data_IF_157001729144
#
_entry.id   IF_157001729144
#
_cell.length_a   1.000
_cell.length_b   1.000
_cell.length_c   1.000
_cell.angle_alpha   90.00
_cell.angle_beta   90.00
_cell.angle_gamma   90.00
#
_symmetry.space_group_name_H-M   'P 1'
#
loop_
_entity.id
_entity.type
_entity.pdbx_description
1 polymer ?
#
# COMPACT_ATOMS: atom_id res chain seq x y z
N UNK A 1 -22.26 -10.39 -12.14
CA UNK A 1 -22.65 -11.55 -12.01
C UNK A 1 -21.19 -12.14 -12.32
N UNK A 2 -20.38 -12.87 -10.87
CA UNK A 2 -19.02 -13.10 -11.15
C UNK A 2 -19.19 -14.13 -11.39
N UNK A 3 -18.60 -14.70 -12.52
CA UNK A 3 -19.04 -16.23 -13.12
C UNK A 3 -17.43 -16.96 -12.75
N UNK A 4 -16.35 -16.31 -11.95
CA UNK A 4 -15.14 -17.32 -11.81
C UNK A 4 -14.92 -18.24 -11.08
N UNK A 5 -15.81 -17.76 -9.71
CA UNK A 5 -15.41 -18.34 -8.32
C UNK A 5 -16.01 -19.66 -8.62
N UNK A 6 -17.31 -19.88 -8.87
CA UNK A 6 -18.16 -21.51 -9.42
C UNK A 6 -17.50 -22.18 -10.21
N UNK A 7 -16.98 -21.27 -11.21
CA UNK A 7 -16.25 -22.50 -12.07
C UNK A 7 -14.76 -23.05 -11.93
N UNK A 8 -14.31 -22.31 -10.84
CA UNK A 8 -13.02 -22.82 -10.10
C UNK A 8 -13.76 -24.30 -8.88
N UNK A 9 -14.57 -23.50 -7.88
CA UNK A 9 -15.03 -24.78 -7.85
C UNK A 9 -15.22 -26.29 -8.44
N UNK A 10 -15.99 -25.65 -9.16
CA UNK A 10 -16.69 -26.75 -10.17
C UNK A 10 -15.59 -27.55 -10.83
N UNK A 11 -13.98 -27.04 -11.44
CA UNK A 11 -12.77 -28.12 -11.33
C UNK A 11 -12.31 -28.80 -10.60
N UNK A 12 -12.49 -28.27 -9.07
CA UNK A 12 -12.03 -29.10 -8.02
C UNK A 12 -12.79 -30.27 -7.72
N UNK A 13 -14.02 -29.83 -7.72
CA UNK A 13 -15.04 -31.27 -7.80
C UNK A 13 -14.84 -31.68 -8.91
N UNK A 14 -14.73 -31.57 -10.25
CA UNK A 14 -14.60 -32.38 -10.74
C UNK A 14 -13.14 -33.29 -11.38
N UNK A 15 -11.60 -32.62 -10.47
CA UNK A 15 -10.68 -33.16 -9.73
C UNK A 15 -10.93 -34.25 -9.21
N UNK A 16 -11.50 -34.04 -8.28
CA UNK A 16 -11.76 -35.28 -7.08
C UNK A 16 -12.90 -36.53 -7.86
N UNK A 17 -13.45 -36.37 -8.51
CA UNK A 17 -13.80 -37.65 -9.52
C UNK A 17 -12.90 -38.27 -10.26
N UNK A 18 -13.16 -40.00 -9.77
CA UNK A 18 -12.51 -41.09 -10.53
C UNK A 18 -12.70 -40.92 -11.83
N UNK A 19 -13.99 -40.34 -12.07
CA UNK A 19 -14.50 -40.39 -13.87
C UNK A 19 -15.55 -39.32 -13.78
N UNK A 20 -14.83 -38.35 -14.76
CA UNK A 20 -15.30 -36.52 -13.98
C UNK A 20 -16.95 -36.54 -14.85
N UNK A 21 -17.88 -36.50 -13.95
CA UNK A 21 -19.51 -36.22 -14.28
C UNK A 21 -19.53 -34.83 -14.80
N UNK A 22 -19.60 -34.51 -15.90
CA UNK A 22 -19.47 -32.85 -16.44
C UNK A 22 -20.94 -32.29 -16.41
N UNK A 23 -22.35 -33.46 -16.74
CA UNK A 23 -23.47 -32.71 -16.57
C UNK A 23 -23.98 -32.80 -15.29
N UNK A 24 -23.42 -33.64 -14.03
CA UNK A 24 -24.01 -33.36 -13.13
C UNK A 24 -23.69 -32.01 -12.16
N UNK A 25 -22.27 -32.01 -12.02
CA UNK A 25 -21.70 -30.86 -11.39
C UNK A 25 -21.91 -29.70 -12.37
N UNK A 26 -22.09 -29.65 -13.71
CA UNK A 26 -22.43 -28.14 -14.41
C UNK A 26 -23.75 -27.69 -13.60
N UNK A 27 -24.52 -28.76 -13.45
CA UNK A 27 -26.04 -28.70 -13.14
C UNK A 27 -26.18 -27.94 -11.68
N UNK A 28 -25.32 -28.70 -11.22
CA UNK A 28 -25.37 -27.94 -9.58
C UNK A 28 -24.35 -26.79 -9.17
N UNK A 29 -23.35 -26.59 -10.37
CA UNK A 29 -23.43 -24.76 -9.85
C UNK A 29 -23.95 -23.91 -11.01
N UNK A 30 -24.69 -24.25 -11.65
CA UNK A 30 -25.50 -23.57 -12.33
C UNK A 30 -24.74 -23.38 -14.38
N UNK A 31 -23.71 -24.02 -14.08
CA UNK A 31 -22.33 -23.83 -15.35
C UNK A 31 -23.11 -24.20 -16.65
N UNK A 32 -22.65 -23.75 -18.00
CA UNK A 32 -22.74 -24.36 -19.12
C UNK A 32 -22.05 -25.39 -19.09
N UNK A 33 -22.44 -26.40 -19.95
CA UNK A 33 -21.77 -27.97 -19.97
C UNK A 33 -20.39 -27.39 -20.56
N UNK A 34 -20.66 -27.28 -21.78
CA UNK A 34 -19.48 -27.15 -22.74
C UNK A 34 -18.44 -25.70 -22.02
N UNK A 35 -18.68 -24.58 -21.22
CA UNK A 35 -17.91 -23.91 -20.64
C UNK A 35 -17.17 -25.14 -19.64
N UNK A 36 -17.62 -25.50 -19.23
CA UNK A 36 -17.21 -26.26 -17.93
C UNK A 36 -16.22 -27.24 -18.31
N UNK A 37 -16.66 -28.11 -19.64
CA UNK A 37 -15.31 -29.12 -20.03
C UNK A 37 -14.17 -28.23 -21.01
N UNK A 38 -14.46 -26.95 -21.59
CA UNK A 38 -13.39 -25.94 -21.75
C UNK A 38 -12.18 -25.75 -21.04
N UNK A 39 -12.64 -25.41 -20.41
CA UNK A 39 -12.43 -25.04 -18.68
C UNK A 39 -11.42 -26.16 -17.96
N UNK A 40 -12.24 -27.22 -17.75
CA UNK A 40 -11.55 -28.43 -17.08
C UNK A 40 -10.02 -29.10 -18.55
N UNK A 41 -10.45 -29.32 -19.30
CA UNK A 41 -9.25 -29.56 -20.48
C UNK A 41 -8.32 -28.43 -20.75
N UNK A 42 -8.26 -27.55 -19.78
CA UNK A 42 -7.30 -26.30 -20.13
C UNK A 42 -7.48 -25.97 -21.70
N UNK A 43 -8.43 -25.81 -22.23
CA UNK A 43 -8.52 -25.20 -23.56
C UNK A 43 -8.95 -23.88 -23.70
N UNK A 44 -9.41 -23.46 -21.89
CA UNK A 44 -9.44 -21.66 -22.22
C UNK A 44 -8.65 -21.74 -20.89
N UNK A 45 -8.13 -20.93 -21.39
CA UNK A 45 -6.98 -20.24 -19.66
C UNK A 45 -8.24 -19.28 -19.33
N UNK A 46 -8.06 -18.55 -18.16
CA UNK A 46 -8.98 -18.07 -16.95
C UNK A 46 -9.16 -16.52 -18.01
N UNK A 47 -10.13 -15.88 -17.90
CA UNK A 47 -10.23 -14.67 -18.06
C UNK A 47 -9.01 -13.74 -17.71
N UNK A 48 -8.68 -13.74 -16.60
CA UNK A 48 -7.83 -13.20 -15.82
C UNK A 48 -5.99 -13.15 -16.52
N UNK A 49 -6.18 -14.47 -16.86
CA UNK A 49 -4.59 -15.23 -17.33
C UNK A 49 -4.28 -14.86 -18.92
N UNK A 50 -6.27 -14.94 -19.56
CA UNK A 50 -5.67 -14.62 -21.08
C UNK A 50 -5.80 -13.03 -21.31
N UNK A 51 -5.88 -12.25 -20.27
CA UNK A 51 -5.73 -10.70 -20.39
C UNK A 51 -4.52 -10.16 -19.92
N UNK A 52 -3.89 -11.23 -19.20
CA UNK A 52 -2.43 -10.79 -18.37
C UNK A 52 -1.57 -10.83 -20.23
N UNK A 53 -1.82 -12.37 -20.64
CA UNK A 53 -1.22 -12.80 -21.62
C UNK A 53 -1.26 -12.09 -22.97
N UNK A 54 -2.75 -11.69 -23.27
CA UNK A 54 -3.05 -11.04 -24.37
C UNK A 54 -2.54 -9.45 -24.67
N UNK A 55 -2.78 -8.62 -23.01
CA UNK A 55 -3.40 -7.52 -23.50
C UNK A 55 -2.17 -6.60 -22.74
N UNK A 56 -1.02 -7.21 -21.60
CA UNK A 56 -0.14 -6.61 -20.67
C UNK A 56 1.20 -6.46 -21.36
N UNK A 57 1.87 -5.79 -21.98
CA UNK A 57 3.18 -6.09 -22.21
C UNK A 57 4.17 -6.14 -21.40
N UNK A 58 3.59 -6.43 -19.76
CA UNK A 58 4.83 -7.37 -19.20
C UNK A 58 3.71 -8.57 -18.26
N UNK A 59 4.35 -9.63 -18.24
CA UNK A 59 3.90 -10.75 -18.29
C UNK A 59 3.66 -10.40 -16.37
N UNK A 60 2.84 -11.37 -15.52
CA UNK A 60 2.66 -10.95 -13.86
C UNK A 60 3.80 -10.96 -12.90
N UNK A 61 4.03 -11.95 -13.42
CA UNK A 61 5.94 -12.31 -13.03
C UNK A 61 6.79 -11.33 -13.08
N UNK A 62 6.65 -10.16 -14.28
CA UNK A 62 7.66 -9.15 -14.88
C UNK A 62 7.13 -8.24 -13.33
N UNK A 63 5.64 -7.86 -13.54
CA UNK A 63 5.21 -6.94 -13.10
C UNK A 63 5.59 -7.03 -11.21
N UNK A 64 5.42 -8.22 -10.58
CA UNK A 64 5.97 -8.41 -9.40
C UNK A 64 7.72 -7.88 -9.14
N UNK A 65 7.99 -8.35 -9.91
CA UNK A 65 9.77 -7.95 -9.70
C UNK A 65 9.57 -6.22 -9.79
N UNK A 66 9.21 -5.82 -10.59
CA UNK A 66 8.82 -4.65 -10.83
C UNK A 66 8.50 -4.04 -9.56
N UNK A 67 7.09 -4.30 -8.83
CA UNK A 67 6.58 -3.99 -7.71
C UNK A 67 7.94 -3.77 -6.40
N UNK A 68 8.60 -4.75 -6.06
CA UNK A 68 9.21 -5.65 -5.25
C UNK A 68 10.50 -4.14 -5.52
N UNK A 69 10.75 -4.10 -6.85
CA UNK A 69 11.87 -3.01 -6.98
C UNK A 69 11.34 -1.32 -6.56
N UNK A 70 10.00 -1.20 -6.78
CA UNK A 70 9.91 0.19 -6.62
C UNK A 70 9.74 0.14 -4.91
N UNK A 71 9.20 -0.74 -4.53
CA UNK A 71 8.99 -0.77 -2.60
C UNK A 71 10.74 -0.67 -1.87
N UNK A 72 12.00 -1.61 -2.78
CA UNK A 72 13.05 -0.86 -2.44
C UNK A 72 13.65 0.00 -2.71
N UNK A 73 13.27 1.19 -3.57
CA UNK A 73 13.52 1.83 -3.61
C UNK A 73 13.18 2.83 -2.40
N UNK A 74 11.61 2.79 -2.30
CA UNK A 74 11.15 3.29 -1.37
C UNK A 74 11.65 3.37 -0.14
N UNK A 75 11.53 2.06 0.49
CA UNK A 75 12.49 1.89 1.70
C UNK A 75 13.78 2.95 1.72
N UNK A 76 14.52 2.60 0.56
CA UNK A 76 15.69 4.02 0.72
C UNK A 76 15.23 5.40 0.76
N UNK A 77 14.23 5.63 0.82
CA UNK A 77 13.76 7.24 0.66
C UNK A 77 13.48 7.76 -0.92
N UNK A 78 13.96 6.92 -1.63
CA UNK A 78 13.38 7.21 -2.87
C UNK A 78 12.69 6.38 -3.94
N UNK A 79 11.15 7.19 -3.85
CA UNK A 79 9.93 6.78 -4.08
C UNK A 79 10.22 7.12 -5.87
N UNK A 80 9.87 6.34 -6.76
CA UNK A 80 10.30 6.39 -8.03
C UNK A 80 9.22 7.55 -8.47
N UNK A 81 9.56 8.19 -10.01
CA UNK A 81 8.51 8.96 -10.20
C UNK A 81 7.63 8.08 -11.21
N UNK A 82 6.28 8.42 -11.55
CA UNK A 82 5.93 8.09 -13.02
C UNK A 82 6.85 7.59 -14.34
N UNK A 83 7.80 8.85 -14.25
CA UNK A 83 8.61 8.48 -15.83
C UNK A 83 9.82 7.10 -15.66
N UNK A 84 10.37 7.37 -14.06
CA UNK A 84 11.92 6.43 -13.97
C UNK A 84 10.84 5.36 -13.55
N UNK A 85 9.45 4.77 -13.24
CA UNK A 85 8.91 3.74 -13.29
C UNK A 85 8.67 3.12 -15.07
N UNK A 86 8.14 4.04 -15.88
CA UNK A 86 8.08 3.33 -17.52
C UNK A 86 9.00 3.38 -17.66
N UNK A 87 10.07 3.92 -17.81
CA UNK A 87 11.88 3.66 -18.01
C UNK A 87 11.81 2.13 -17.73
N UNK A 88 12.02 2.01 -16.36
CA UNK A 88 12.26 0.71 -15.86
C UNK A 88 11.74 -0.12 -16.47
N UNK A 89 10.23 -0.01 -16.82
CA UNK A 89 9.04 -1.11 -16.98
C UNK A 89 9.28 -1.47 -18.99
N UNK A 90 9.79 -0.41 -19.39
CA UNK A 90 10.35 -0.29 -21.09
C UNK A 90 11.23 -1.20 -20.95
N UNK A 91 12.76 -1.56 -20.09
CA UNK A 91 13.66 -1.63 -20.22
C UNK A 91 13.52 -3.39 -20.16
N UNK A 92 12.72 -3.65 -18.76
CA UNK A 92 12.44 -4.95 -19.00
C UNK A 92 11.18 -5.53 -19.94
N UNK A 93 10.66 -4.76 -20.55
CA UNK A 93 9.38 -5.04 -21.52
C UNK A 93 10.40 -5.19 -23.21
N UNK A 94 11.56 -4.46 -23.39
CA UNK A 94 11.98 -4.30 -24.52
C UNK A 94 11.55 -3.61 -25.54
N UNK A 95 10.63 -3.04 -25.18
CA UNK A 95 9.95 -1.99 -26.13
C UNK A 95 9.38 -0.82 -25.59
N UNK A 96 8.81 0.14 -26.18
CA UNK A 96 8.28 1.31 -25.54
C UNK A 96 6.44 1.13 -24.81
N UNK A 97 6.60 1.74 -24.24
CA UNK A 97 5.34 1.30 -23.89
C UNK A 97 4.37 2.66 -23.76
N UNK A 98 2.96 2.50 -23.64
CA UNK A 98 2.01 3.52 -24.09
C UNK A 98 2.34 4.56 -22.98
N UNK A 99 1.74 6.05 -22.97
CA UNK A 99 1.62 7.35 -22.16
C UNK A 99 0.60 6.49 -20.84
N UNK A 100 -0.68 6.38 -21.18
CA UNK A 100 -1.14 5.81 -19.88
C UNK A 100 -0.56 4.01 -19.23
N UNK A 101 0.53 3.54 -19.48
CA UNK A 101 0.64 2.47 -19.06
C UNK A 101 0.67 2.34 -17.43
N UNK A 102 1.28 3.56 -16.88
CA UNK A 102 1.73 4.11 -15.51
C UNK A 102 0.43 3.62 -15.28
N UNK A 103 -0.23 4.80 -15.19
CA UNK A 103 -1.76 4.94 -14.43
C UNK A 103 -2.43 3.61 -14.69
N UNK A 104 -2.61 2.72 -15.48
CA UNK A 104 -2.82 1.34 -15.19
C UNK A 104 -2.44 0.75 -14.71
N UNK A 105 -1.40 0.53 -14.69
CA UNK A 105 -0.41 0.08 -13.54
C UNK A 105 -0.37 -0.07 -12.02
N UNK A 106 -1.02 1.63 -11.76
CA UNK A 106 -0.78 1.93 -10.33
C UNK A 106 -2.33 1.94 -10.00
N UNK A 107 -3.03 1.91 -11.53
CA UNK A 107 -4.88 1.33 -10.72
C UNK A 107 -4.63 -0.08 -10.46
N UNK A 108 -4.07 -1.06 -11.32
CA UNK A 108 -4.52 -2.72 -11.15
C UNK A 108 -3.92 -2.79 -9.71
N UNK A 109 -2.57 -1.70 -9.41
CA UNK A 109 -2.07 -2.55 -7.92
C UNK A 109 -2.10 -1.85 -7.24
N UNK A 110 -3.23 -1.08 -7.18
CA UNK A 110 -3.37 0.17 -6.18
C UNK A 110 -3.78 -0.59 -4.68
N UNK A 111 -3.77 -1.70 -3.89
CA UNK A 111 -3.97 -2.44 -2.83
C UNK A 111 -2.56 -2.18 -2.40
N UNK A 112 -1.37 -2.09 -3.03
CA UNK A 112 -0.10 -2.54 -2.94
C UNK A 112 0.97 -1.59 -2.87
N UNK A 113 0.65 -0.56 -3.98
CA UNK A 113 1.36 0.62 -4.33
C UNK A 113 0.61 2.42 -3.84
N UNK A 114 1.27 3.01 -2.93
CA UNK A 114 0.73 4.18 -2.82
C UNK A 114 0.98 5.07 -3.62
N UNK A 115 0.16 6.39 -3.78
CA UNK A 115 1.28 8.00 -4.29
C UNK A 115 1.54 8.66 -3.44
N UNK A 116 2.38 9.08 -2.91
CA UNK A 116 3.14 10.12 -1.97
C UNK A 116 3.25 11.42 -2.87
N UNK A 117 3.36 12.39 -2.26
CA UNK A 117 3.17 13.90 -2.87
C UNK A 117 4.66 14.24 -1.96
N UNK A 118 5.61 13.69 -2.01
CA UNK A 118 7.06 14.36 -1.15
C UNK A 118 7.28 16.22 -1.85
N UNK A 119 7.31 16.67 -0.28
CA UNK A 119 7.49 18.02 -0.29
C UNK A 119 8.74 17.87 -0.64
N UNK A 120 9.20 18.95 -1.27
CA UNK A 120 10.41 19.53 -2.21
C UNK A 120 11.38 20.44 -0.53
N UNK A 121 12.46 19.53 -0.57
CA UNK A 121 13.57 20.56 0.27
C UNK A 121 13.83 21.27 -0.48
N UNK A 122 13.73 22.09 0.73
CA UNK A 122 14.50 23.77 0.28
C UNK A 122 16.02 23.33 -0.21
N UNK A 123 16.41 23.83 -1.75
CA UNK A 123 17.64 23.26 -1.67
C UNK A 123 18.44 23.82 -0.87
N UNK A 124 18.47 24.98 -0.75
CA UNK A 124 19.41 26.25 0.03
C UNK A 124 19.25 25.23 1.57
N UNK A 125 18.32 24.74 2.13
CA UNK A 125 18.46 23.81 3.54
C UNK A 125 19.88 22.82 3.52
N UNK A 126 19.35 21.86 2.30
CA UNK A 126 20.29 20.68 1.73
C UNK A 126 21.63 21.25 1.77
N UNK A 127 22.32 22.48 1.23
CA UNK A 127 23.49 22.89 0.78
C UNK A 127 24.36 23.32 1.73
N UNK A 128 23.05 23.83 3.06
CA UNK A 128 23.59 24.33 4.17
C UNK A 128 23.77 23.40 5.33
N UNK A 129 23.09 21.86 5.24
CA UNK A 129 23.07 20.54 6.13
C UNK A 129 24.39 19.73 5.95
N UNK A 130 25.31 20.64 5.89
CA UNK A 130 26.69 20.11 6.78
C UNK A 130 26.26 18.75 8.25
N UNK A 131 25.97 17.57 8.25
CA UNK A 131 26.12 16.52 9.13
C UNK A 131 27.07 16.63 10.23
N UNK A 132 28.30 16.86 9.87
CA UNK A 132 29.17 17.03 10.67
C UNK A 132 28.55 18.47 11.67
N UNK A 133 28.47 19.49 11.28
CA UNK A 133 28.40 20.51 11.99
C UNK A 133 26.72 20.14 13.09
N UNK A 134 25.67 19.09 12.72
CA UNK A 134 24.51 19.40 13.06
C UNK A 134 25.33 18.05 14.23
N UNK A 135 25.71 16.96 14.25
CA UNK A 135 26.36 16.30 15.11
C UNK A 135 26.91 17.12 16.37
N UNK A 136 28.07 18.04 15.76
CA UNK A 136 28.27 18.82 16.91
C UNK A 136 28.02 19.52 17.46
N UNK A 137 26.99 19.90 17.34
CA UNK A 137 25.45 21.30 17.91
C UNK A 137 24.76 20.42 18.84
N UNK A 138 24.85 19.12 18.26
CA UNK A 138 23.49 18.35 19.44
C UNK A 138 24.88 17.65 20.53
N UNK A 139 25.36 17.70 20.18
CA UNK A 139 27.16 17.06 21.48
C UNK A 139 26.71 18.22 22.06
N UNK A 140 27.58 19.51 21.17
CA UNK A 140 27.67 20.48 22.61
C UNK A 140 26.35 20.91 23.16
N UNK A 141 25.69 20.99 22.45
CA UNK A 141 23.72 21.08 23.44
C UNK A 141 23.76 20.09 24.27
N UNK A 142 23.65 18.74 24.20
CA UNK A 142 23.79 17.86 25.53
C UNK A 142 24.60 17.86 26.41
N UNK A 143 25.81 18.06 26.18
CA UNK A 143 27.51 18.53 26.90
C UNK A 143 26.73 19.21 27.92
N UNK A 144 26.05 21.17 27.24
CA UNK A 144 25.45 22.46 28.22
C UNK A 144 24.53 21.68 28.57
N UNK A 145 23.76 21.07 28.54
CA UNK A 145 22.55 20.59 28.91
C UNK A 145 22.56 19.60 30.37
N UNK A 146 23.59 18.83 30.08
CA UNK A 146 24.63 17.96 31.68
C UNK A 146 25.25 18.81 32.59
N UNK A 147 26.06 19.30 32.11
CA UNK A 147 26.79 20.13 32.73
C UNK A 147 26.24 21.31 33.49
N UNK A 148 25.11 21.88 33.13
CA UNK A 148 24.40 23.05 33.89
C UNK A 148 23.29 22.38 34.72
N UNK A 149 22.86 21.08 33.98
CA UNK A 149 21.51 20.27 34.86
C UNK A 149 20.37 21.48 34.09
N UNK A 150 20.13 21.52 32.85
CA UNK A 150 19.18 22.22 32.41
C UNK A 150 17.98 21.61 32.11
N UNK A 151 17.09 22.28 32.79
CA UNK A 151 15.59 21.27 32.83
C UNK A 151 15.21 21.36 31.38
N UNK A 152 14.37 20.59 30.54
CA UNK A 152 13.58 20.32 29.73
C UNK A 152 12.62 21.39 29.32
N UNK A 153 12.11 21.38 30.38
CA UNK A 153 11.41 22.94 30.79
C UNK A 153 11.99 24.23 30.32
N UNK A 154 12.95 24.34 30.76
CA UNK A 154 14.17 25.65 30.73
C UNK A 154 15.01 25.88 28.98
N UNK A 155 14.08 24.95 28.04
CA UNK A 155 14.95 25.46 27.01
C UNK A 155 13.53 25.94 26.04
N UNK A 156 14.08 26.93 25.04
CA UNK A 156 12.92 27.64 24.55
C UNK A 156 14.02 28.18 23.37
N UNK A 157 12.97 27.76 22.76
CA UNK A 157 12.84 28.24 20.67
C UNK A 157 13.30 29.66 21.00
N UNK A 158 14.25 30.48 19.59
CA UNK A 158 14.13 31.85 19.81
C UNK A 158 13.83 32.50 18.23
N UNK A 159 12.65 31.70 17.63
CA UNK A 159 12.10 31.76 16.72
C UNK A 159 10.76 32.53 16.90
N UNK A 160 10.38 33.30 16.08
CA UNK A 160 9.07 34.55 15.90
C UNK A 160 7.79 33.64 15.86
N UNK A 161 8.25 32.56 15.49
CA UNK A 161 6.62 31.62 15.97
C UNK A 161 6.87 30.45 17.13
N UNK A 162 6.08 30.65 18.42
CA UNK A 162 5.99 30.59 19.36
C UNK A 162 4.84 29.27 19.10
N UNK A 163 5.63 28.22 19.40
CA UNK A 163 5.49 26.75 19.75
C UNK A 163 6.82 26.07 20.28
N UNK A 164 6.34 25.27 20.90
CA UNK A 164 7.54 24.87 22.06
C UNK A 164 7.93 23.66 21.31
N UNK A 165 9.41 23.45 21.51
CA UNK A 165 10.41 22.64 21.10
C UNK A 165 9.94 21.23 21.99
N UNK A 166 9.21 20.13 21.28
CA UNK A 166 9.70 18.98 21.48
C UNK A 166 9.77 18.80 23.39
N UNK A 167 9.02 17.58 23.59
CA UNK A 167 8.44 17.13 24.41
C UNK A 167 9.56 15.96 24.24
N UNK A 168 11.09 16.30 24.94
CA UNK A 168 12.00 14.95 25.60
C UNK A 168 11.31 14.44 26.43
N UNK A 169 10.36 12.98 26.39
CA UNK A 169 9.99 12.47 27.45
C UNK A 169 11.24 11.56 27.87
N UNK A 170 11.09 11.43 28.90
CA UNK A 170 12.23 10.45 29.83
C UNK A 170 11.33 9.25 29.66
N UNK A 171 12.49 8.29 29.06
CA UNK A 171 12.05 6.91 29.03
C UNK A 171 11.73 6.65 30.79
N UNK A 172 10.67 6.16 31.08
CA UNK A 172 10.32 5.23 32.00
C UNK A 172 9.83 3.86 32.02
N UNK A 173 10.26 3.14 32.13
CA UNK A 173 10.11 1.57 32.49
C UNK A 173 9.48 0.98 31.67
N UNK A 174 9.50 -0.81 31.86
CA UNK A 174 9.32 -1.57 31.65
C UNK A 174 8.37 -1.88 32.69
N UNK A 175 6.86 -2.48 32.35
CA UNK A 175 5.70 -3.66 32.94
C UNK A 175 5.41 -3.69 34.06
N UNK A 176 4.15 -4.62 34.11
CA UNK A 176 3.85 -5.72 33.70
C UNK A 176 1.92 -5.52 32.66
N UNK A 177 2.01 -6.52 31.58
CA UNK A 177 0.74 -6.43 31.41
C UNK A 177 -0.80 -6.49 31.75
N UNK A 178 -1.84 -6.04 31.14
CA UNK A 178 -3.13 -7.10 31.08
C UNK A 178 -4.07 -6.69 31.74
N UNK A 179 -5.75 -7.15 31.47
CA UNK A 179 -6.22 -7.18 30.36
C UNK A 179 -7.15 -6.55 30.46
N UNK A 180 -8.01 -6.35 29.27
CA UNK A 180 -9.90 -6.58 29.04
C UNK A 180 -11.10 -5.34 29.13
N UNK A 181 -11.41 -5.69 27.66
CA UNK A 181 -12.97 -5.31 28.11
C UNK A 181 -13.18 -4.19 26.78
N UNK A 182 -13.20 -4.44 25.50
CA UNK A 182 -14.52 -4.03 24.97
C UNK A 182 -15.11 -3.09 25.33
N UNK A 183 -15.77 -1.86 24.05
CA UNK A 183 -17.11 -1.19 24.47
C UNK A 183 -17.02 -0.32 22.58
N UNK A 184 -17.13 -1.19 21.47
CA UNK A 184 -18.57 -1.17 20.36
C UNK A 184 -19.06 0.45 20.20
N UNK A 185 -18.91 0.44 18.70
CA UNK A 185 -19.78 1.14 18.67
C UNK A 185 -21.34 1.77 18.60
N UNK A 186 -21.82 2.47 18.46
CA UNK A 186 -23.48 2.60 18.26
C UNK A 186 -23.86 4.16 18.13
N UNK A 187 -23.72 4.49 16.50
CA UNK A 187 -24.68 5.66 16.52
C UNK A 187 -26.17 5.95 16.65
N UNK A 188 -26.89 7.16 16.79
CA UNK A 188 -27.97 6.96 16.50
C UNK A 188 -27.98 9.06 16.47
N UNK A 189 -29.07 8.76 14.82
CA UNK A 189 -29.28 9.84 14.57
C UNK A 189 -30.87 9.93 14.81
N UNK A 190 -31.43 11.22 16.10
CA UNK A 190 -32.99 11.70 16.04
C UNK A 190 -33.18 12.76 15.21
N UNK A 191 -33.85 12.34 14.30
CA UNK A 191 -34.82 13.46 13.87
C UNK A 191 -36.20 13.61 14.86
N UNK A 192 -35.85 14.94 14.82
CA UNK A 192 -37.06 16.06 15.41
C UNK A 192 -37.61 17.23 15.12
N UNK A 193 -39.02 16.95 14.33
CA UNK A 193 -39.97 17.79 13.53
C UNK A 193 -40.51 18.60 14.79
N UNK A 194 -40.77 19.89 14.45
CA UNK A 194 -41.70 21.01 14.40
C UNK A 194 -42.39 21.52 15.96
N UNK A 195 -43.13 22.59 15.43
CA UNK A 195 -43.40 23.77 16.03
C UNK A 195 -43.12 24.82 16.71
N UNK A 196 -43.30 26.05 15.86
CA UNK A 196 -44.00 27.01 15.94
C UNK A 196 -44.36 28.08 17.17
N UNK A 197 -43.75 29.35 17.06
CA UNK A 197 -45.09 30.04 17.67
C UNK A 197 -44.15 32.00 17.44
N UNK A 198 -45.12 32.76 16.40
CA UNK A 198 -45.46 34.02 16.46
C UNK A 198 -44.47 34.78 15.51
#
# INVERSE_FOLDING_TARGET
>A
MDHNPRIAEAIIELQSQDRPKYAETARRYNIDKSTLWRRFKGKTASNHDANSYSRQKLTSAQEEILIGHVNKLTDRGIPPTPQMLKNIAEEIAGTELGVNWVSRFRKRHHDRLSSLYLRTIDHQRKAADNSRHFQNFFNLLREKIEKYNISPSNVYNFDEKDSKLVSLAPPSELSPEKPSGAENWSGQAKTGTGSSSR
#
